data_IF_275733238503
#
_entry.id   IF_275733238503
#
_cell.length_a   1.000
_cell.length_b   1.000
_cell.length_c   1.000
_cell.angle_alpha   90.00
_cell.angle_beta   90.00
_cell.angle_gamma   90.00
#
_symmetry.space_group_name_H-M   'P 1'
#
loop_
_entity.id
_entity.type
_entity.pdbx_description
1 polymer ?
#
# COMPACT_ATOMS: atom_id res chain seq x y z
N UNK A 1 -25.02 0.92 -14.67
CA UNK A 1 -25.92 0.95 -13.27
C UNK A 1 -25.30 2.08 -12.63
N UNK A 2 -26.30 3.24 -12.34
CA UNK A 2 -25.42 3.92 -11.47
C UNK A 2 -25.97 3.25 -9.74
N UNK A 3 -24.27 3.35 -9.22
CA UNK A 3 -24.65 3.05 -7.65
C UNK A 3 -25.95 4.12 -7.14
N UNK A 4 -26.95 3.04 -6.73
CA UNK A 4 -27.31 3.77 -5.87
C UNK A 4 -27.51 4.43 -4.60
N UNK A 5 -27.62 5.14 -4.09
CA UNK A 5 -27.14 5.49 -2.51
C UNK A 5 -27.78 4.83 -1.60
N UNK A 6 -27.15 3.38 -1.09
CA UNK A 6 -27.97 2.71 -0.18
C UNK A 6 -28.07 3.57 1.13
N UNK A 7 -29.02 3.87 1.61
CA UNK A 7 -29.41 4.56 2.58
C UNK A 7 -29.57 4.31 4.06
N UNK A 8 -29.78 2.62 3.86
CA UNK A 8 -29.83 2.02 4.93
C UNK A 8 -28.06 2.25 6.07
N UNK A 9 -28.56 1.90 7.56
CA UNK A 9 -27.49 1.91 8.44
C UNK A 9 -27.14 0.72 8.65
N UNK A 10 -25.78 0.95 8.33
CA UNK A 10 -24.83 -0.57 8.69
C UNK A 10 -24.01 -0.09 9.95
N UNK A 11 -23.53 -1.59 10.08
CA UNK A 11 -23.23 -1.70 11.47
C UNK A 11 -21.85 -2.76 11.31
N UNK A 12 -20.65 -3.01 12.35
CA UNK A 12 -19.75 -3.72 12.02
C UNK A 12 -18.32 -3.64 12.92
N UNK A 13 -17.77 -4.52 13.51
CA UNK A 13 -17.03 -4.66 14.33
C UNK A 13 -15.56 -4.05 13.67
N UNK A 14 -14.95 -2.97 14.78
CA UNK A 14 -13.42 -1.89 13.95
C UNK A 14 -12.60 -1.99 14.19
N UNK A 15 -12.43 -2.74 15.67
CA UNK A 15 -11.58 -3.36 15.87
C UNK A 15 -11.09 -4.81 15.83
N UNK A 16 -9.50 -5.04 15.83
CA UNK A 16 -9.21 -6.46 15.80
C UNK A 16 -10.25 -7.40 16.59
N UNK A 17 -9.93 -8.51 16.16
CA UNK A 17 -10.97 -10.13 16.59
C UNK A 17 -9.93 -10.21 17.52
N UNK A 18 -10.56 -10.14 19.26
CA UNK A 18 -9.12 -10.80 20.11
C UNK A 18 -9.54 -10.21 21.76
N UNK A 19 -8.63 -10.57 22.66
CA UNK A 19 -8.97 -9.99 23.91
C UNK A 19 -7.88 -8.89 24.22
N UNK A 20 -8.77 -7.50 24.51
CA UNK A 20 -8.41 -6.26 24.44
C UNK A 20 -8.78 -5.27 25.39
N UNK A 21 -8.27 -3.99 25.83
CA UNK A 21 -9.12 -3.30 26.67
C UNK A 21 -10.29 -2.61 25.68
N UNK A 22 -10.53 -2.44 24.56
CA UNK A 22 -11.93 -1.92 24.07
C UNK A 22 -11.83 -3.05 22.88
N UNK A 23 -13.41 -3.05 22.51
CA UNK A 23 -13.40 -3.23 21.31
C UNK A 23 -14.64 -1.79 20.60
N UNK A 24 -14.68 -1.70 19.61
CA UNK A 24 -15.41 -0.85 18.90
C UNK A 24 -16.32 -1.30 17.85
N UNK A 25 -17.95 -1.24 18.14
CA UNK A 25 -18.89 -1.65 17.04
C UNK A 25 -19.07 -0.17 16.84
N UNK A 26 -19.42 -0.30 15.20
CA UNK A 26 -19.38 1.08 14.54
C UNK A 26 -20.98 1.04 14.06
N UNK A 27 -21.68 2.24 13.89
CA UNK A 27 -22.92 2.26 12.93
C UNK A 27 -22.42 3.34 12.30
N UNK A 28 -22.88 3.57 10.89
CA UNK A 28 -22.69 4.40 10.06
C UNK A 28 -24.69 4.62 9.10
N UNK A 29 -25.09 5.47 9.16
CA UNK A 29 -26.38 5.83 8.08
C UNK A 29 -26.89 6.84 9.03
N UNK A 30 -28.42 6.84 8.32
CA UNK A 30 -29.66 7.86 8.69
C UNK A 30 -30.05 7.56 9.93
N UNK A 31 -29.91 6.31 10.68
CA UNK A 31 -30.80 5.87 11.53
C UNK A 31 -29.76 5.56 12.68
N UNK A 32 -28.46 6.01 12.57
CA UNK A 32 -27.28 5.30 13.14
C UNK A 32 -27.43 5.65 14.84
N UNK A 33 -27.42 7.02 15.03
CA UNK A 33 -27.77 7.61 16.42
C UNK A 33 -29.70 6.74 17.03
N UNK A 34 -30.33 6.93 16.39
CA UNK A 34 -31.87 6.27 16.89
C UNK A 34 -31.58 4.42 17.40
N UNK A 35 -30.71 3.77 16.54
CA UNK A 35 -30.97 2.22 16.28
C UNK A 35 -30.06 2.54 17.63
N UNK A 36 -28.48 3.25 18.21
CA UNK A 36 -27.92 2.75 19.21
C UNK A 36 -28.15 3.41 20.70
N UNK A 37 -29.51 4.14 20.53
CA UNK A 37 -30.24 5.40 21.39
C UNK A 37 -31.09 3.79 22.24
N UNK A 38 -31.43 3.02 21.13
CA UNK A 38 -32.75 1.80 21.69
C UNK A 38 -32.31 1.05 22.57
N UNK A 39 -30.76 0.25 22.03
CA UNK A 39 -30.24 -0.49 23.57
C UNK A 39 -29.70 0.40 24.31
N UNK A 40 -28.97 1.77 24.61
CA UNK A 40 -28.36 2.84 25.51
C UNK A 40 -29.36 3.21 26.32
N UNK A 41 -28.69 2.33 27.63
CA UNK A 41 -29.35 3.09 28.86
C UNK A 41 -28.23 3.86 29.57
N UNK A 42 -28.51 5.30 29.55
CA UNK A 42 -27.71 6.56 29.50
C UNK A 42 -28.46 7.51 28.95
N UNK A 43 -27.79 8.79 28.75
CA UNK A 43 -27.78 9.75 28.52
C UNK A 43 -28.86 9.88 26.92
N UNK A 44 -30.10 10.14 26.66
CA UNK A 44 -30.49 10.50 25.55
C UNK A 44 -29.60 10.35 24.54
N UNK A 45 -29.24 9.33 23.34
CA UNK A 45 -28.17 10.04 22.50
C UNK A 45 -28.46 11.07 21.24
N UNK A 46 -30.02 10.65 21.05
CA UNK A 46 -30.54 11.70 19.86
C UNK A 46 -30.69 12.80 20.49
N UNK A 47 -30.04 13.65 21.55
CA UNK A 47 -30.58 14.89 22.03
C UNK A 47 -28.87 15.52 22.31
N UNK A 48 -28.30 14.20 22.46
CA UNK A 48 -26.93 15.21 22.65
C UNK A 48 -25.78 15.68 21.40
N UNK A 49 -25.11 16.42 21.87
CA UNK A 49 -24.22 16.98 20.88
C UNK A 49 -23.31 16.48 20.10
N UNK A 50 -23.16 16.55 19.04
CA UNK A 50 -21.92 16.14 17.67
C UNK A 50 -20.54 16.18 18.56
N UNK A 51 -19.70 14.85 18.42
CA UNK A 51 -18.49 14.91 18.60
C UNK A 51 -18.39 14.70 20.32
N UNK A 52 -19.61 13.98 20.83
CA UNK A 52 -19.53 13.90 22.53
C UNK A 52 -19.26 12.35 22.54
N UNK A 53 -18.73 12.02 24.13
CA UNK A 53 -18.46 10.77 24.46
C UNK A 53 -19.55 10.32 25.33
N UNK A 54 -20.61 9.73 25.26
CA UNK A 54 -21.55 9.51 25.76
C UNK A 54 -21.35 8.08 27.26
N UNK A 55 -21.14 8.12 28.49
CA UNK A 55 -20.83 6.77 29.19
C UNK A 55 -22.15 6.52 29.98
N UNK A 56 -22.73 5.20 29.68
CA UNK A 56 -23.92 4.51 30.14
C UNK A 56 -23.48 2.69 29.48
N UNK A 57 -25.03 1.92 29.70
CA UNK A 57 -24.43 0.48 29.37
C UNK A 57 -25.53 0.24 28.32
N UNK A 58 -25.22 -0.98 27.86
CA UNK A 58 -25.91 -1.56 26.53
C UNK A 58 -26.67 -2.29 27.28
N UNK A 59 -27.97 -2.48 26.97
CA UNK A 59 -28.73 -3.47 27.96
C UNK A 59 -29.88 -4.11 26.62
N UNK A 60 -30.22 -5.29 26.97
CA UNK A 60 -31.32 -6.07 25.99
C UNK A 60 -32.32 -6.70 27.33
N UNK A 61 -33.64 -6.17 27.16
CA UNK A 61 -34.39 -7.01 27.73
C UNK A 61 -34.71 -6.69 29.86
N UNK A 62 -33.94 -5.36 29.92
CA UNK A 62 -33.42 -4.81 31.21
C UNK A 62 -32.14 -5.58 32.11
N UNK A 63 -31.97 -6.43 31.01
CA UNK A 63 -30.71 -6.97 31.47
C UNK A 63 -29.00 -6.37 31.02
N UNK A 64 -27.62 -5.89 31.25
CA UNK A 64 -26.88 -5.48 31.06
C UNK A 64 -25.66 -6.40 30.51
N UNK A 65 -25.80 -6.07 29.30
CA UNK A 65 -24.73 -6.75 28.24
C UNK A 65 -23.07 -6.49 28.62
N UNK A 66 -23.00 -4.66 28.36
CA UNK A 66 -21.81 -4.63 28.60
C UNK A 66 -22.00 -2.64 29.05
N UNK A 67 -21.05 -2.44 30.14
CA UNK A 67 -20.85 -0.89 30.51
C UNK A 67 -19.85 -0.02 29.82
N UNK A 68 -19.97 0.92 28.78
CA UNK A 68 -19.80 1.18 27.35
C UNK A 68 -19.44 2.84 27.71
N UNK A 69 -18.53 3.12 26.44
CA UNK A 69 -18.47 4.96 26.17
C UNK A 69 -19.02 4.54 24.46
N UNK A 70 -20.02 5.63 24.64
CA UNK A 70 -20.81 5.69 23.44
C UNK A 70 -20.19 7.04 22.47
N UNK A 71 -19.65 6.70 21.43
CA UNK A 71 -19.40 8.47 20.81
C UNK A 71 -20.61 8.55 19.64
N UNK A 72 -20.80 9.74 19.33
CA UNK A 72 -22.03 10.08 18.93
C UNK A 72 -21.61 11.10 17.83
N UNK A 73 -21.12 11.34 16.48
CA UNK A 73 -20.62 12.17 15.17
C UNK A 73 -21.55 12.47 14.22
N UNK A 74 -22.43 13.38 14.35
CA UNK A 74 -23.52 13.71 12.94
C UNK A 74 -22.76 14.29 11.94
N UNK A 75 -23.78 13.77 11.01
CA UNK A 75 -23.45 14.54 9.66
C UNK A 75 -22.68 15.97 9.34
N UNK A 76 -22.44 16.56 8.20
CA UNK A 76 -21.52 15.68 7.46
C UNK A 76 -19.96 15.64 7.76
N UNK A 77 -19.77 15.71 9.21
CA UNK A 77 -18.31 16.01 9.73
C UNK A 77 -18.02 14.71 10.40
N UNK A 78 -18.04 13.44 9.77
CA UNK A 78 -18.23 12.31 9.57
C UNK A 78 -17.18 11.60 9.07
N UNK A 79 -16.55 10.30 9.29
CA UNK A 79 -15.92 9.77 8.55
C UNK A 79 -16.88 9.01 6.82
N UNK A 80 -17.87 8.92 7.31
CA UNK A 80 -18.57 8.41 6.09
C UNK A 80 -19.55 9.79 5.36
N UNK A 81 -19.60 11.07 5.97
CA UNK A 81 -20.53 11.75 6.01
C UNK A 81 -21.86 11.35 5.99
N UNK A 82 -22.46 10.76 6.93
CA UNK A 82 -23.30 10.38 7.39
C UNK A 82 -23.49 10.60 9.15
N UNK A 83 -24.68 10.10 9.38
CA UNK A 83 -24.45 10.19 11.11
C UNK A 83 -23.57 8.69 11.55
N UNK A 84 -22.45 8.87 12.54
CA UNK A 84 -21.82 7.26 12.60
C UNK A 84 -22.05 7.44 14.55
N UNK A 85 -21.94 6.46 14.77
CA UNK A 85 -22.11 6.35 16.54
C UNK A 85 -21.09 5.09 16.71
N UNK A 86 -19.94 5.20 17.81
CA UNK A 86 -18.92 4.22 17.89
C UNK A 86 -19.55 3.58 19.51
N UNK A 87 -19.88 2.48 19.15
CA UNK A 87 -20.14 1.61 20.92
C UNK A 87 -18.45 1.14 21.05
N UNK A 88 -17.99 2.26 22.18
CA UNK A 88 -16.67 1.61 22.61
C UNK A 88 -17.06 0.32 24.00
N UNK A 89 -16.57 -1.23 23.47
CA UNK A 89 -17.19 -1.93 24.43
C UNK A 89 -15.85 -2.66 25.20
N UNK A 90 -15.82 -3.19 25.81
CA UNK A 90 -14.72 -4.11 26.82
C UNK A 90 -14.28 -4.95 25.34
N UNK A 91 -13.52 -5.19 24.83
CA UNK A 91 -12.55 -5.79 24.18
C UNK A 91 -12.49 -7.18 23.82
N UNK A 92 -13.84 -8.38 24.13
CA UNK A 92 -14.22 -9.69 24.30
C UNK A 92 -14.71 -9.37 22.82
N UNK A 93 -14.36 -11.16 22.33
CA UNK A 93 -14.72 -11.50 21.35
C UNK A 93 -16.34 -11.93 21.31
N UNK A 94 -16.83 -12.28 22.82
CA UNK A 94 -18.32 -12.61 22.81
C UNK A 94 -18.99 -11.47 22.85
N UNK A 95 -18.49 -10.36 23.68
CA UNK A 95 -19.10 -9.07 24.13
C UNK A 95 -19.36 -8.36 22.60
N UNK A 96 -18.35 -8.22 21.68
CA UNK A 96 -18.08 -7.21 20.77
C UNK A 96 -19.48 -8.28 19.53
N UNK A 97 -19.77 -8.88 19.40
CA UNK A 97 -20.08 -10.17 19.09
C UNK A 97 -22.04 -9.51 18.90
N UNK A 98 -22.22 -9.80 20.61
CA UNK A 98 -23.63 -10.18 20.91
C UNK A 98 -23.82 -8.31 21.09
N UNK A 99 -23.04 -7.75 21.01
CA UNK A 99 -23.51 -5.81 20.54
C UNK A 99 -23.62 -6.09 19.43
N UNK A 100 -22.93 -6.31 18.37
CA UNK A 100 -23.05 -6.27 16.96
C UNK A 100 -24.43 -7.11 16.94
N UNK A 101 -24.83 -8.40 17.15
CA UNK A 101 -25.86 -9.01 16.84
C UNK A 101 -27.15 -8.12 17.41
N UNK A 102 -27.10 -7.51 18.30
CA UNK A 102 -28.23 -6.59 19.27
C UNK A 102 -28.51 -5.73 17.94
N UNK A 103 -27.33 -4.63 17.19
CA UNK A 103 -27.37 -3.76 17.07
C UNK A 103 -28.14 -4.51 15.72
N UNK A 104 -28.09 -5.25 14.66
CA UNK A 104 -28.63 -5.82 14.00
C UNK A 104 -30.40 -6.13 13.96
N UNK A 105 -30.43 -6.46 14.99
CA UNK A 105 -31.76 -6.88 15.64
C UNK A 105 -32.55 -6.03 15.41
N UNK A 106 -31.71 -4.51 16.16
CA UNK A 106 -32.69 -3.02 16.17
C UNK A 106 -32.67 -2.42 14.83
N UNK A 107 -32.29 -3.20 13.71
CA UNK A 107 -32.13 -2.07 12.70
C UNK A 107 -31.20 -1.89 11.91
N UNK A 108 -30.28 -2.37 12.04
CA UNK A 108 -28.71 -2.28 10.96
C UNK A 108 -28.67 -3.53 10.52
N UNK A 109 -27.96 -3.16 9.81
CA UNK A 109 -27.50 -4.25 8.56
C UNK A 109 -25.99 -4.34 8.51
N UNK A 110 -25.73 -6.12 8.44
CA UNK A 110 -23.99 -6.10 8.58
C UNK A 110 -23.17 -5.03 7.12
N UNK A 111 -22.49 -4.52 7.67
CA UNK A 111 -21.51 -4.25 6.62
C UNK A 111 -21.15 -5.13 5.91
N UNK A 112 -20.65 -4.65 4.47
CA UNK A 112 -19.83 -5.42 3.51
C UNK A 112 -18.27 -4.82 3.98
N UNK A 113 -17.39 -5.71 3.66
CA UNK A 113 -16.09 -5.26 3.46
C UNK A 113 -15.83 -4.10 2.85
N UNK A 114 -15.04 -2.95 3.69
CA UNK A 114 -14.38 -2.02 2.88
C UNK A 114 -15.82 -1.17 2.89
N UNK A 115 -16.99 -1.03 3.16
CA UNK A 115 -18.07 -0.06 3.45
C UNK A 115 -18.38 0.79 3.52
N UNK A 116 -17.75 1.41 4.85
CA UNK A 116 -17.38 2.78 5.16
C UNK A 116 -16.73 3.18 4.50
N UNK A 117 -15.56 3.15 4.21
CA UNK A 117 -14.47 3.90 2.86
C UNK A 117 -15.16 3.96 1.78
N UNK A 118 -15.98 3.32 1.47
CA UNK A 118 -17.32 2.68 0.42
C UNK A 118 -18.11 4.19 0.50
N UNK A 119 -18.53 4.78 1.32
CA UNK A 119 -19.44 5.96 1.02
C UNK A 119 -18.78 6.99 1.50
N UNK A 120 -17.99 6.91 1.93
CA UNK A 120 -17.23 7.86 2.23
C UNK A 120 -16.80 8.40 0.79
N UNK A 121 -16.11 7.51 0.04
CA UNK A 121 -15.98 7.84 -1.43
C UNK A 121 -17.18 8.44 -1.74
N UNK A 122 -17.98 7.57 -1.46
CA UNK A 122 -19.34 8.08 -2.75
C UNK A 122 -20.19 9.42 -2.21
N UNK A 123 -19.99 9.90 -0.52
CA UNK A 123 -20.46 10.87 -0.41
C UNK A 123 -19.42 12.07 -0.39
N UNK A 124 -18.05 11.87 -1.18
CA UNK A 124 -17.17 12.93 -2.05
C UNK A 124 -16.36 13.54 -0.64
N UNK A 125 -16.24 12.09 0.46
CA UNK A 125 -15.21 12.83 1.43
C UNK A 125 -13.56 13.17 1.11
N UNK A 126 -13.68 11.23 0.65
CA UNK A 126 -12.50 10.54 -0.13
C UNK A 126 -12.81 10.49 -1.74
N UNK A 127 -11.68 10.47 -2.47
CA UNK A 127 -10.87 9.81 -3.61
C UNK A 127 -10.51 8.47 -3.76
N UNK A 128 -11.12 8.01 -4.97
CA UNK A 128 -10.44 6.29 -4.61
C UNK A 128 -9.09 6.22 -4.21
N UNK A 129 -8.14 7.51 -4.41
CA UNK A 129 -6.77 7.64 -4.39
C UNK A 129 -6.36 7.64 -2.41
N UNK A 130 -6.75 8.00 -1.78
CA UNK A 130 -7.13 8.40 -0.82
C UNK A 130 -7.96 6.99 0.24
N UNK A 131 -8.75 6.25 -0.41
CA UNK A 131 -9.46 5.54 -0.20
C UNK A 131 -8.63 4.62 -0.46
N UNK A 132 -7.44 4.08 -1.08
CA UNK A 132 -6.21 2.96 -1.29
C UNK A 132 -5.70 3.39 -0.22
N UNK A 133 -5.38 4.73 0.26
CA UNK A 133 -4.08 5.07 1.21
C UNK A 133 -4.75 4.76 2.44
N UNK A 134 -5.51 4.59 2.77
CA UNK A 134 -6.24 4.21 4.04
C UNK A 134 -5.99 2.90 4.22
N UNK A 135 -6.12 1.95 3.47
CA UNK A 135 -5.74 0.54 3.54
C UNK A 135 -3.75 0.47 3.23
N UNK A 136 -3.16 1.16 2.71
CA UNK A 136 -1.68 1.39 2.77
C UNK A 136 -1.46 1.96 4.15
N UNK A 137 -2.23 2.78 4.78
CA UNK A 137 -1.56 3.16 6.25
C UNK A 137 -1.85 1.93 7.65
N UNK A 138 -2.85 1.54 7.26
CA UNK A 138 -2.93 0.39 8.00
C UNK A 138 -2.39 -1.05 8.10
N UNK A 139 -1.83 -1.33 6.80
CA UNK A 139 -0.89 -2.04 6.38
C UNK A 139 0.67 -1.75 6.52
N UNK A 140 1.07 -0.21 6.55
CA UNK A 140 2.43 -0.11 6.60
C UNK A 140 3.18 -0.78 7.57
N UNK A 141 4.49 -1.17 7.02
CA UNK A 141 5.22 -2.12 8.04
C UNK A 141 6.57 -0.82 8.67
N UNK A 142 6.41 0.55 8.05
CA UNK A 142 7.67 1.06 8.18
C UNK A 142 7.08 2.50 8.52
N UNK A 143 8.22 3.40 9.16
CA UNK A 143 7.87 4.55 8.97
C UNK A 143 7.75 5.50 8.15
N UNK A 144 8.49 5.10 6.67
CA UNK A 144 8.63 6.06 5.66
C UNK A 144 6.80 5.20 4.59
N UNK A 145 6.98 4.13 4.97
CA UNK A 145 5.32 3.63 4.62
C UNK A 145 4.60 4.39 4.88
N UNK A 146 4.29 4.71 6.51
CA UNK A 146 2.92 4.91 6.85
C UNK A 146 3.10 6.52 6.27
N UNK A 147 4.29 7.48 6.27
CA UNK A 147 4.55 8.36 5.22
C UNK A 147 4.11 8.89 4.06
N UNK A 148 4.46 7.73 3.68
CA UNK A 148 4.16 7.58 2.07
C UNK A 148 2.74 7.60 1.85
N UNK A 149 1.90 6.83 2.99
CA UNK A 149 0.69 6.57 2.86
C UNK A 149 -0.57 7.33 3.52
N UNK A 150 0.10 8.45 4.40
CA UNK A 150 -0.04 9.58 4.87
C UNK A 150 -0.54 10.98 3.99
N UNK A 151 0.77 11.06 2.97
CA UNK A 151 1.00 11.94 2.10
C UNK A 151 -0.53 12.16 0.80
N UNK A 152 -0.30 10.19 0.58
CA UNK A 152 -1.38 10.05 -0.37
C UNK A 152 -2.52 10.62 0.48
N UNK A 153 -2.87 9.64 1.71
CA UNK A 153 -4.20 10.58 2.39
C UNK A 153 -4.64 11.85 2.32
N UNK A 154 -3.53 12.55 2.69
CA UNK A 154 -3.50 14.20 2.31
C UNK A 154 -4.18 14.62 1.16
N UNK A 155 -3.67 13.68 0.07
CA UNK A 155 -4.18 14.38 -1.38
C UNK A 155 -3.35 14.51 -2.24
N UNK A 156 -1.98 14.22 -1.87
CA UNK A 156 -0.58 14.61 -2.68
C UNK A 156 -1.07 14.69 -4.09
N UNK A 157 -1.40 13.13 -4.80
CA UNK A 157 -1.41 12.73 -5.92
C UNK A 157 -2.59 13.04 -6.31
N UNK A 158 -3.96 12.88 -5.45
CA UNK A 158 -5.07 13.64 -5.91
C UNK A 158 -5.02 14.96 -6.11
N UNK A 159 -4.56 16.12 -5.90
CA UNK A 159 -3.72 17.35 -6.41
C UNK A 159 -3.40 17.06 -7.47
N UNK A 160 -2.08 16.33 -7.94
CA UNK A 160 -1.48 16.56 -8.72
C UNK A 160 -2.22 15.92 -10.53
N UNK A 161 -3.43 14.94 -10.02
CA UNK A 161 -4.06 14.40 -11.05
C UNK A 161 -4.43 15.27 -11.43
N UNK A 162 -5.51 16.15 -10.73
CA UNK A 162 -6.68 17.00 -10.72
C UNK A 162 -5.98 18.01 -11.31
N UNK A 163 -4.89 18.73 -10.91
CA UNK A 163 -4.35 19.78 -11.23
C UNK A 163 -3.73 19.85 -13.22
N UNK A 164 -3.21 18.45 -13.27
CA UNK A 164 -2.84 17.87 -14.89
C UNK A 164 -4.20 17.70 -15.37
N UNK A 165 -4.92 17.35 -15.05
CA UNK A 165 -6.65 17.46 -15.89
C UNK A 165 -7.11 18.41 -15.99
N UNK A 166 -7.15 19.17 -15.22
CA UNK A 166 -7.22 20.70 -15.43
C UNK A 166 -6.43 21.38 -16.40
N UNK A 167 -5.45 21.54 -16.63
CA UNK A 167 -4.28 21.63 -17.53
C UNK A 167 -4.96 20.80 -18.95
N UNK A 168 -5.27 19.99 -18.77
CA UNK A 168 -5.16 19.36 -20.33
C UNK A 168 -6.70 19.86 -21.02
N UNK A 169 -7.87 19.58 -20.15
CA UNK A 169 -9.41 20.39 -20.18
C UNK A 169 -8.76 22.21 -20.91
N UNK A 170 -8.24 22.71 -19.86
CA UNK A 170 -8.07 24.07 -20.44
C UNK A 170 -7.42 24.28 -21.94
N UNK A 171 -6.37 23.29 -22.34
CA UNK A 171 -5.58 23.18 -23.40
C UNK A 171 -6.89 22.71 -24.37
N UNK A 172 -7.74 21.54 -24.20
CA UNK A 172 -8.45 20.99 -25.43
C UNK A 172 -9.74 22.34 -25.70
N UNK A 173 -9.76 23.43 -24.58
CA UNK A 173 -10.68 24.00 -24.66
C UNK A 173 -10.44 25.27 -25.47
N UNK A 174 -9.04 25.57 -25.28
CA UNK A 174 -8.32 26.62 -26.17
C UNK A 174 -8.19 26.28 -27.70
N UNK A 175 -7.48 24.84 -27.98
CA UNK A 175 -7.62 23.85 -29.10
C UNK A 175 -9.17 23.98 -30.05
N UNK A 176 -10.09 23.88 -29.25
CA UNK A 176 -11.69 23.89 -29.55
C UNK A 176 -11.91 25.33 -30.12
N UNK A 177 -11.77 26.45 -29.40
CA UNK A 177 -12.33 28.04 -29.66
C UNK A 177 -11.21 28.08 -31.18
N UNK A 178 -10.24 27.88 -31.12
CA UNK A 178 -9.20 28.20 -32.45
C UNK A 178 -9.39 27.73 -33.75
N UNK A 179 -10.14 26.11 -33.91
CA UNK A 179 -11.29 25.09 -34.50
C UNK A 179 -12.70 26.32 -35.34
N UNK A 180 -13.28 26.52 -33.91
CA UNK A 180 -14.51 27.13 -34.16
C UNK A 180 -14.57 28.76 -34.68
N UNK A 181 -13.11 29.28 -34.41
CA UNK A 181 -13.38 31.07 -35.08
C UNK A 181 -11.86 30.90 -35.60
N UNK A 182 -11.44 30.54 -36.51
CA UNK A 182 -10.34 30.79 -37.64
C UNK A 182 -10.23 32.11 -38.34
N UNK A 183 -10.20 32.92 -37.40
CA UNK A 183 -10.41 34.92 -38.22
C UNK A 183 -8.95 34.92 -37.98
N UNK A 184 -7.41 34.17 -38.52
CA UNK A 184 -6.42 34.85 -38.44
C UNK A 184 -5.70 33.56 -39.37
N UNK A 185 -4.54 33.67 -40.30
CA UNK A 185 -3.99 32.67 -41.13
C UNK A 185 -3.42 31.92 -39.91
N UNK A 186 -2.75 32.47 -39.26
CA UNK A 186 -1.53 31.62 -38.90
C UNK A 186 -2.47 30.91 -37.15
N UNK A 187 -3.81 30.72 -37.29
CA UNK A 187 -4.27 29.77 -35.65
C UNK A 187 -3.94 28.70 -36.01
N UNK A 188 -3.75 27.93 -36.95
CA UNK A 188 -3.48 26.00 -36.74
C UNK A 188 -2.15 26.04 -36.59
N UNK A 189 -0.91 26.97 -36.92
CA UNK A 189 0.26 27.13 -36.29
C UNK A 189 0.44 27.13 -34.52
N UNK A 190 -0.17 28.55 -34.54
CA UNK A 190 0.17 28.52 -33.37
C UNK A 190 -0.88 27.76 -32.28
N UNK A 191 -1.88 27.04 -32.51
CA UNK A 191 -2.32 26.05 -32.11
C UNK A 191 -2.07 24.86 -31.86
N UNK A 192 -1.37 23.85 -32.85
CA UNK A 192 -0.51 23.04 -32.75
C UNK A 192 0.85 23.17 -32.48
N UNK A 193 1.40 24.43 -32.22
CA UNK A 193 2.69 24.84 -31.11
C UNK A 193 2.45 24.37 -29.32
N UNK A 194 1.00 25.22 -29.20
CA UNK A 194 0.28 25.02 -28.24
C UNK A 194 0.28 23.53 -27.59
N UNK A 195 -0.46 23.10 -28.14
CA UNK A 195 -0.26 21.24 -28.25
C UNK A 195 0.93 20.56 -27.81
N UNK A 196 1.74 20.86 -28.91
CA UNK A 196 2.86 20.41 -28.85
C UNK A 196 3.63 20.44 -27.56
N UNK A 197 4.00 22.06 -27.20
CA UNK A 197 4.38 22.60 -26.01
C UNK A 197 3.62 21.69 -24.61
N UNK A 198 2.73 21.65 -24.16
CA UNK A 198 1.58 21.11 -23.20
C UNK A 198 1.47 19.97 -23.14
N UNK A 199 1.65 19.11 -24.86
CA UNK A 199 2.00 17.67 -24.38
C UNK A 199 3.04 17.11 -23.52
N UNK A 200 3.90 17.81 -24.32
CA UNK A 200 5.96 17.84 -23.76
C UNK A 200 6.09 17.96 -21.96
N UNK A 201 4.88 19.46 -21.59
CA UNK A 201 4.65 19.16 -20.39
C UNK A 201 4.18 18.25 -19.41
N UNK A 202 3.28 17.84 -19.73
CA UNK A 202 2.36 16.40 -19.19
C UNK A 202 3.03 15.23 -19.32
N UNK A 203 4.03 14.72 -20.82
CA UNK A 203 4.90 13.83 -20.48
C UNK A 203 6.02 13.71 -19.22
N UNK A 204 6.44 14.94 -19.49
CA UNK A 204 7.56 15.41 -18.55
C UNK A 204 7.03 14.78 -16.87
N UNK A 205 6.09 15.54 -16.68
CA UNK A 205 5.77 15.47 -15.70
C UNK A 205 5.07 14.53 -15.33
N UNK A 206 4.34 12.96 -15.86
CA UNK A 206 3.96 11.88 -15.65
C UNK A 206 4.98 10.86 -15.74
N UNK A 207 6.38 11.33 -16.39
CA UNK A 207 7.68 10.41 -16.61
C UNK A 207 7.94 10.41 -15.13
N UNK A 208 8.13 11.72 -14.53
CA UNK A 208 8.89 12.25 -13.59
C UNK A 208 7.88 11.13 -12.20
N UNK A 209 6.94 11.06 -12.32
CA UNK A 209 5.86 10.65 -11.06
C UNK A 209 5.88 9.13 -11.87
N UNK A 210 6.75 8.87 -12.47
CA UNK A 210 6.82 7.11 -12.98
C UNK A 210 7.53 6.88 -12.24
N UNK A 211 8.54 7.38 -12.95
CA UNK A 211 10.28 7.12 -11.52
C UNK A 211 10.05 7.01 -10.50
N UNK A 212 9.14 7.09 -10.19
CA UNK A 212 9.24 7.40 -8.30
C UNK A 212 8.54 6.34 -7.95
N UNK A 213 7.55 5.27 -8.90
CA UNK A 213 6.85 4.04 -8.76
C UNK A 213 7.79 2.80 -8.55
N UNK A 214 9.40 2.02 -8.83
CA UNK A 214 10.07 1.46 -8.10
C UNK A 214 9.97 1.83 -6.75
N UNK A 215 10.35 2.45 -6.25
CA UNK A 215 10.76 3.05 -4.64
C UNK A 215 9.44 3.00 -3.90
N UNK A 216 8.34 3.94 -4.98
CA UNK A 216 7.07 3.44 -3.74
C UNK A 216 6.39 2.17 -3.75
N UNK A 217 6.51 1.56 -4.80
CA UNK A 217 6.06 0.16 -4.40
C UNK A 217 6.93 -0.63 -3.57
N UNK A 218 8.18 -0.61 -3.27
CA UNK A 218 9.36 -1.28 -2.72
C UNK A 218 8.73 -0.52 -0.97
N UNK A 219 8.46 0.76 -0.60
CA UNK A 219 7.57 0.79 0.54
C UNK A 219 6.61 0.63 0.91
N UNK A 220 5.66 0.01 -0.18
CA UNK A 220 4.27 -0.69 0.26
C UNK A 220 4.21 -1.97 0.34
N UNK A 221 4.88 -2.27 -0.43
CA UNK A 221 4.83 -4.00 -0.86
C UNK A 221 6.11 -5.10 0.61
N UNK A 222 7.25 -4.12 0.08
CA UNK A 222 8.11 -5.13 0.72
C UNK A 222 9.01 -5.05 -0.39
N UNK A 223 10.39 -5.52 -0.19
CA UNK A 223 11.38 -6.11 -0.97
C UNK A 223 11.44 -7.44 -0.52
N UNK A 224 11.15 -8.18 -2.21
CA UNK A 224 11.26 -10.06 -1.60
C UNK A 224 12.34 -10.57 -1.60
N UNK A 225 12.65 -10.71 -0.34
CA UNK A 225 14.35 -11.24 0.04
C UNK A 225 14.32 -12.36 0.27
N UNK A 226 15.40 -13.46 -0.32
CA UNK A 226 15.59 -14.65 -0.22
C UNK A 226 17.22 -14.44 0.40
N UNK A 227 17.48 -15.46 1.92
CA UNK A 227 18.36 -15.86 2.15
C UNK A 227 19.21 -17.21 1.22
N UNK A 228 19.92 -17.18 0.83
CA UNK A 228 20.17 -18.87 0.35
C UNK A 228 21.81 -18.45 0.65
N UNK A 229 22.38 -19.83 0.70
CA UNK A 229 23.77 -20.36 1.03
C UNK A 229 23.75 -21.67 1.65
N UNK A 230 24.49 -22.86 1.53
CA UNK A 230 24.79 -24.21 2.25
C UNK A 230 24.71 -24.22 3.70
N UNK A 231 24.19 -25.51 3.37
CA UNK A 231 24.13 -25.67 5.94
C UNK A 231 25.33 -25.26 6.29
N UNK A 232 24.95 -24.60 7.52
CA UNK A 232 26.03 -24.07 8.90
C UNK A 232 26.73 -22.66 8.31
N UNK A 233 26.06 -22.13 7.29
CA UNK A 233 27.34 -20.82 6.73
C UNK A 233 26.16 -19.80 7.85
N UNK A 234 25.29 -19.78 8.56
CA UNK A 234 25.12 -18.69 9.44
C UNK A 234 23.24 -17.78 8.98
N UNK A 235 22.78 -18.66 8.09
CA UNK A 235 21.50 -17.88 7.62
C UNK A 235 20.37 -17.78 8.20
N UNK A 236 19.96 -18.79 9.48
CA UNK A 236 19.44 -18.64 10.61
C UNK A 236 19.44 -17.66 11.45
N UNK A 237 21.04 -17.79 11.84
CA UNK A 237 21.81 -17.02 12.81
C UNK A 237 21.76 -15.55 12.10
N UNK A 238 22.22 -15.16 10.72
CA UNK A 238 21.73 -13.88 10.22
C UNK A 238 19.85 -13.06 10.34
N UNK A 239 18.87 -14.50 9.87
CA UNK A 239 17.56 -13.92 10.14
C UNK A 239 17.12 -13.86 11.41
N UNK A 240 17.76 -14.28 12.63
CA UNK A 240 17.44 -14.26 13.96
C UNK A 240 18.25 -12.52 14.09
N UNK A 241 19.45 -12.71 13.77
CA UNK A 241 19.76 -11.01 14.18
C UNK A 241 19.14 -10.07 13.18
N UNK A 242 18.75 -10.05 12.52
CA UNK A 242 17.57 -8.99 11.39
C UNK A 242 16.44 -9.13 12.07
N UNK A 243 15.89 -9.98 12.68
CA UNK A 243 14.37 -9.95 13.45
C UNK A 243 14.59 -9.76 14.96
N UNK A 244 15.89 -9.66 15.39
CA UNK A 244 16.33 -9.50 17.16
C UNK A 244 16.50 -8.01 17.63
N UNK A 245 16.77 -7.40 16.68
CA UNK A 245 16.94 -5.72 16.64
C UNK A 245 15.93 -4.92 16.44
N UNK A 246 14.85 -4.90 17.22
CA UNK A 246 13.72 -4.27 17.12
C UNK A 246 13.24 -4.37 15.73
N UNK A 247 13.83 -4.89 14.64
CA UNK A 247 13.65 -4.82 13.49
C UNK A 247 12.13 -5.58 12.56
N UNK A 248 11.90 -6.63 13.81
CA UNK A 248 10.92 -7.57 13.39
C UNK A 248 9.64 -6.49 13.75
N UNK A 249 9.13 -6.80 12.28
CA UNK A 249 7.27 -6.55 12.61
C UNK A 249 6.64 -7.55 12.55
N UNK A 250 6.20 -8.11 13.78
CA UNK A 250 5.24 -9.47 13.94
C UNK A 250 4.10 -8.62 13.99
N UNK A 251 3.25 -9.49 12.69
CA UNK A 251 2.23 -9.40 12.31
C UNK A 251 1.48 -10.25 12.69
N UNK A 252 0.69 -10.43 14.03
CA UNK A 252 -0.22 -11.47 14.73
C UNK A 252 -1.71 -10.77 14.01
N UNK A 253 -1.72 -10.90 12.64
CA UNK A 253 -3.03 -10.72 12.77
C UNK A 253 -4.16 -12.43 13.02
N UNK A 254 -4.31 -12.41 14.31
CA UNK A 254 -5.06 -13.48 14.42
C UNK A 254 -6.52 -13.44 13.58
N UNK A 255 -6.78 -14.17 12.66
CA UNK A 255 -8.37 -14.02 11.93
C UNK A 255 -8.09 -14.42 10.78
N UNK A 256 -6.91 -14.66 10.24
CA UNK A 256 -7.27 -14.87 8.19
C UNK A 256 -6.27 -16.61 8.47
N UNK A 257 -7.26 -17.43 8.22
CA UNK A 257 -6.73 -18.98 8.82
C UNK A 257 -6.09 -19.63 7.64
N UNK A 258 -5.80 -18.51 6.23
CA UNK A 258 -4.90 -19.49 5.00
C UNK A 258 -3.95 -18.04 4.52
N UNK A 259 -3.67 -17.29 5.05
CA UNK A 259 -2.54 -16.65 4.43
C UNK A 259 -1.29 -17.08 5.21
N UNK A 260 0.11 -17.43 4.32
CA UNK A 260 1.28 -17.84 5.01
C UNK A 260 1.68 -16.40 5.61
N UNK A 261 2.46 -17.18 6.75
CA UNK A 261 3.13 -15.99 7.72
C UNK A 261 4.32 -15.35 7.56
N UNK A 262 3.47 -14.39 6.61
CA UNK A 262 4.99 -13.54 6.04
C UNK A 262 5.82 -12.48 7.28
N UNK A 263 6.87 -12.54 6.89
CA UNK A 263 7.98 -12.28 7.88
C UNK A 263 8.68 -10.98 7.13
N UNK A 264 8.90 -9.62 8.02
CA UNK A 264 8.66 -8.84 7.51
C UNK A 264 9.82 -8.05 8.49
N UNK A 265 11.10 -7.56 7.80
CA UNK A 265 12.43 -6.75 8.84
C UNK A 265 12.51 -5.46 8.59
N UNK A 266 12.32 -4.85 9.08
CA UNK A 266 12.58 -2.87 8.85
C UNK A 266 14.10 -2.68 8.74
N UNK A 267 14.36 -2.45 7.33
CA UNK A 267 16.00 -2.53 7.46
C UNK A 267 15.76 -0.41 7.12
N UNK A 268 16.58 0.01 8.15
CA UNK A 268 16.14 2.13 7.65
C UNK A 268 14.91 2.31 7.13
N UNK A 269 14.07 1.77 7.45
CA UNK A 269 12.45 1.91 6.78
C UNK A 269 12.37 1.71 5.28
N UNK A 270 12.99 0.32 5.20
CA UNK A 270 13.23 0.08 4.45
C UNK A 270 12.07 -2.05 4.37
N UNK A 271 10.83 -2.08 4.09
CA UNK A 271 10.46 -2.96 4.61
C UNK A 271 10.77 -4.49 3.86
N UNK A 272 11.62 -5.39 4.47
CA UNK A 272 12.36 -6.53 3.53
C UNK A 272 11.15 -7.91 4.11
N UNK A 273 10.51 -7.97 2.70
CA UNK A 273 9.45 -9.48 2.89
C UNK A 273 10.17 -10.52 2.86
N UNK A 274 10.73 -10.97 4.50
CA UNK A 274 11.76 -12.51 3.97
C UNK A 274 10.64 -13.75 3.00
N UNK A 275 11.32 -14.56 1.87
CA UNK A 275 10.95 -15.58 1.65
C UNK A 275 11.40 -16.79 2.09
N UNK A 276 10.73 -17.96 1.80
CA UNK A 276 11.05 -19.29 2.51
C UNK A 276 11.53 -19.30 3.75
N UNK A 277 10.99 -18.29 4.91
CA UNK A 277 11.75 -18.90 6.30
C UNK A 277 11.31 -20.24 6.77
N UNK A 278 10.84 -21.00 5.97
CA UNK A 278 10.82 -22.49 6.49
C UNK A 278 11.83 -23.16 6.65
N UNK A 279 12.44 -23.08 5.28
CA UNK A 279 13.49 -23.72 4.58
C UNK A 279 14.94 -23.31 5.46
N UNK A 280 14.51 -22.01 5.91
CA UNK A 280 15.97 -21.30 7.44
C UNK A 280 15.75 -22.16 8.37
N UNK A 281 14.45 -21.94 8.89
CA UNK A 281 14.14 -22.78 10.60
C UNK A 281 14.46 -24.17 10.68
N UNK A 282 14.21 -25.21 9.65
CA UNK A 282 14.62 -26.10 10.05
C UNK A 282 15.77 -26.83 9.68
N UNK A 283 16.90 -26.71 10.55
CA UNK A 283 18.06 -27.14 10.66
C UNK A 283 18.45 -28.35 11.31
N UNK A 284 17.72 -29.69 10.88
CA UNK A 284 18.44 -31.00 11.47
C UNK A 284 17.49 -31.79 9.87
N UNK A 285 18.62 -32.15 9.32
CA UNK A 285 18.87 -33.43 8.52
C UNK A 285 18.07 -33.37 7.31
N UNK A 286 18.75 -33.91 6.01
CA UNK A 286 18.31 -34.56 4.76
C UNK A 286 17.92 -33.83 3.49
N UNK A 287 19.02 -34.08 2.96
CA UNK A 287 19.55 -33.59 1.60
C UNK A 287 19.66 -32.66 0.68
N UNK A 288 20.83 -33.03 0.32
CA UNK A 288 21.69 -31.85 -0.36
C UNK A 288 21.36 -31.11 -1.94
N UNK A 289 19.90 -31.97 -2.47
CA UNK A 289 19.67 -31.77 -3.62
C UNK A 289 18.38 -30.94 -3.33
N UNK A 290 17.91 -30.51 -2.38
CA UNK A 290 16.37 -29.72 -1.98
C UNK A 290 16.94 -28.97 -1.55
N UNK A 291 18.02 -28.58 -1.50
CA UNK A 291 18.57 -27.13 -1.08
C UNK A 291 18.78 -26.55 -2.23
N UNK A 292 19.11 -26.96 -3.24
CA UNK A 292 19.88 -25.80 -4.77
C UNK A 292 18.34 -25.92 -5.38
N UNK A 293 16.82 -26.71 -5.57
CA UNK A 293 16.34 -26.68 -6.29
C UNK A 293 15.22 -25.39 -5.33
N UNK A 294 15.26 -25.54 -4.33
CA UNK A 294 14.49 -24.65 -3.26
C UNK A 294 15.34 -23.17 -3.48
N UNK A 295 16.23 -23.04 -3.34
CA UNK A 295 17.20 -21.95 -3.91
C UNK A 295 16.82 -21.30 -5.09
N UNK A 296 16.69 -22.07 -6.29
CA UNK A 296 16.09 -21.59 -7.60
C UNK A 296 14.94 -20.92 -7.63
N UNK A 297 13.67 -21.77 -7.11
CA UNK A 297 12.74 -21.35 -6.82
C UNK A 297 12.55 -20.10 -5.88
N UNK A 298 13.35 -19.89 -5.05
CA UNK A 298 13.49 -18.38 -4.02
C UNK A 298 14.07 -17.35 -4.77
N UNK A 299 14.96 -17.55 -5.96
CA UNK A 299 15.73 -16.77 -6.62
C UNK A 299 14.38 -16.07 -8.01
N UNK A 300 13.74 -16.99 -8.61
CA UNK A 300 12.86 -16.52 -8.74
C UNK A 300 11.34 -15.31 -8.29
N UNK A 301 11.53 -15.43 -7.07
CA UNK A 301 10.37 -14.96 -6.35
C UNK A 301 11.25 -13.56 -6.14
N UNK A 302 12.46 -13.83 -5.67
CA UNK A 302 12.94 -12.97 -5.17
C UNK A 302 13.49 -11.00 -5.92
N UNK A 303 13.05 -10.28 -5.20
CA UNK A 303 13.64 -8.95 -5.69
C UNK A 303 15.42 -8.84 -5.06
N UNK A 304 15.63 -8.98 -3.93
CA UNK A 304 17.01 -9.35 -3.24
C UNK A 304 17.25 -10.66 -2.79
N UNK A 305 18.65 -10.96 -3.58
CA UNK A 305 19.21 -12.08 -2.62
C UNK A 305 20.18 -12.03 -1.51
N UNK A 306 20.48 -12.18 -0.59
CA UNK A 306 21.05 -12.26 0.29
C UNK A 306 22.16 -13.96 0.06
N UNK A 307 22.95 -13.57 -0.60
CA UNK A 307 23.89 -15.02 -0.45
C UNK A 307 25.05 -15.37 0.64
N UNK A 308 24.95 -16.00 1.68
CA UNK A 308 25.34 -16.25 2.87
C UNK A 308 26.69 -17.00 2.29
N UNK A 309 28.05 -16.89 2.55
CA UNK A 309 29.40 -17.70 2.63
C UNK A 309 30.34 -17.61 4.01
N UNK A 310 30.63 -18.66 4.31
CA UNK A 310 31.47 -19.23 5.35
C UNK A 310 33.25 -18.81 5.24
N UNK A 311 33.31 -17.73 5.73
CA UNK A 311 34.85 -17.07 5.89
C UNK A 311 35.36 -18.30 6.33
N UNK A 312 35.56 -18.87 7.42
CA UNK A 312 36.31 -19.66 7.49
C UNK A 312 36.74 -21.55 7.43
N UNK A 313 36.08 -21.61 5.78
CA UNK A 313 36.30 -22.40 5.65
C UNK A 313 36.83 -22.35 3.35
N UNK A 314 36.93 -23.47 2.83
CA UNK A 314 37.05 -22.97 1.37
C UNK A 314 35.80 -23.48 0.68
N UNK A 315 35.77 -22.12 -0.28
CA UNK A 315 34.49 -22.21 -0.99
C UNK A 315 34.38 -24.05 -1.68
N UNK A 316 33.05 -24.59 -1.82
CA UNK A 316 32.72 -25.80 -2.12
C UNK A 316 31.95 -25.77 -3.44
N UNK A 317 32.18 -27.00 -4.65
CA UNK A 317 31.20 -26.80 -5.28
C UNK A 317 29.74 -25.97 -5.38
N UNK A 318 28.99 -26.42 -4.30
CA UNK A 318 27.62 -26.11 -4.14
C UNK A 318 27.69 -24.09 -3.71
N UNK A 319 29.08 -23.61 -2.92
CA UNK A 319 29.21 -22.38 -2.98
C UNK A 319 28.88 -21.46 -4.32
N UNK A 320 29.95 -22.52 -5.29
CA UNK A 320 30.48 -21.95 -6.95
C UNK A 320 28.76 -22.06 -7.41
N UNK A 321 28.54 -23.16 -7.51
CA UNK A 321 26.81 -23.07 -7.94
C UNK A 321 26.07 -21.79 -7.58
N UNK A 322 25.55 -21.61 -6.20
CA UNK A 322 25.57 -20.43 -5.83
C UNK A 322 25.48 -19.28 -6.15
N UNK A 323 26.84 -18.72 -6.04
CA UNK A 323 27.53 -17.80 -7.03
C UNK A 323 26.88 -17.89 -8.26
N UNK A 324 26.90 -18.69 -9.21
CA UNK A 324 26.55 -18.69 -10.79
C UNK A 324 25.55 -18.48 -11.17
N UNK A 325 24.27 -19.34 -10.12
CA UNK A 325 22.35 -19.10 -10.43
C UNK A 325 21.94 -18.07 -10.40
N UNK A 326 23.20 -17.23 -9.17
CA UNK A 326 22.76 -15.89 -8.30
C UNK A 326 23.17 -14.56 -9.31
N UNK A 327 24.07 -14.83 -10.44
CA UNK A 327 24.55 -14.00 -11.06
C UNK A 327 23.38 -12.46 -11.76
N UNK A 328 22.44 -13.30 -12.19
CA UNK A 328 21.90 -12.29 -12.68
C UNK A 328 20.54 -11.68 -12.07
N UNK A 329 20.68 -11.76 -10.89
CA UNK A 329 19.81 -11.22 -9.47
C UNK A 329 20.21 -9.73 -8.78
N UNK A 330 19.70 -9.27 -8.44
CA UNK A 330 19.67 -8.32 -7.45
C UNK A 330 20.16 -8.84 -6.26
N UNK A 331 21.72 -8.85 -5.98
CA UNK A 331 22.49 -10.12 -4.85
C UNK A 331 23.56 -9.22 -4.35
N UNK A 332 23.44 -9.56 -2.52
CA UNK A 332 24.43 -8.89 -1.59
C UNK A 332 25.09 -10.24 -1.12
N UNK A 333 26.62 -9.79 -1.45
CA UNK A 333 27.02 -11.52 -0.96
C UNK A 333 27.61 -11.37 0.36
N UNK A 334 27.40 -11.81 1.31
CA UNK A 334 27.53 -11.87 2.66
C UNK A 334 28.80 -12.88 3.33
N UNK A 335 29.88 -12.64 3.37
CA UNK A 335 31.33 -13.59 4.11
C UNK A 335 30.94 -13.79 5.54
N UNK A 336 29.87 -14.47 6.56
CA UNK A 336 29.93 -14.76 7.34
C UNK A 336 30.87 -15.39 8.08
N UNK A 337 31.27 -15.27 9.60
CA UNK A 337 32.17 -15.82 10.50
C UNK A 337 33.32 -15.24 10.08
N UNK A 338 32.94 -14.29 10.10
CA UNK A 338 34.83 -13.13 10.42
C UNK A 338 35.68 -13.30 11.50
N UNK A 339 34.77 -13.46 12.36
CA UNK A 339 35.27 -13.81 13.69
C UNK A 339 36.25 -14.64 13.76
N UNK A 340 36.15 -15.50 13.01
CA UNK A 340 37.45 -16.80 13.03
C UNK A 340 38.49 -16.68 11.77
N UNK A 341 39.44 -17.73 11.68
CA UNK A 341 40.56 -17.74 11.31
C UNK A 341 40.01 -17.75 9.79
N UNK A 342 40.57 -16.78 8.64
CA UNK A 342 39.98 -17.46 7.29
C UNK A 342 40.56 -17.97 6.67
N UNK A 343 39.66 -18.97 5.86
CA UNK A 343 40.27 -19.68 5.18
C UNK A 343 39.92 -19.78 3.39
N UNK A 344 38.43 -18.86 3.09
CA UNK A 344 38.37 -18.46 2.29
C UNK A 344 39.30 -17.77 1.72
N UNK A 345 39.87 -18.02 -0.27
CA UNK A 345 40.85 -17.09 -0.96
C UNK A 345 40.14 -15.72 -1.56
N UNK A 346 40.10 -14.92 -0.98
CA UNK A 346 39.34 -13.55 -1.79
C UNK A 346 39.34 -13.58 -3.49
N UNK A 347 40.51 -14.10 -3.96
CA UNK A 347 40.51 -13.95 -5.56
C UNK A 347 39.86 -14.71 -5.88
N UNK A 348 38.96 -15.70 -5.26
CA UNK A 348 37.83 -16.63 -5.85
C UNK A 348 36.70 -16.01 -6.06
N UNK A 349 36.04 -14.75 -5.40
CA UNK A 349 35.04 -14.18 -4.90
C UNK A 349 34.95 -12.65 -5.52
N UNK A 350 33.90 -12.17 -5.94
CA UNK A 350 33.72 -10.76 -6.75
C UNK A 350 33.67 -10.32 -5.79
N UNK A 351 34.23 -8.53 -6.72
CA UNK A 351 35.10 -7.59 -5.82
C UNK A 351 33.78 -7.28 -4.78
N UNK A 352 32.50 -6.99 -4.46
CA UNK A 352 31.97 -6.59 -4.12
C UNK A 352 31.08 -7.33 -2.66
N UNK A 353 31.86 -8.03 -2.45
CA UNK A 353 31.83 -8.97 -0.81
C UNK A 353 31.22 -8.17 0.65
N UNK A 354 30.58 -8.57 1.05
CA UNK A 354 30.41 -7.87 2.27
C UNK A 354 31.06 -8.49 3.72
N UNK A 355 32.31 -8.96 3.81
CA UNK A 355 32.32 -9.21 5.45
C UNK A 355 31.65 -9.10 6.55
N UNK A 356 30.97 -9.91 7.27
CA UNK A 356 30.45 -9.70 8.68
C UNK A 356 30.60 -10.99 9.34
N UNK A 357 30.53 -10.45 10.51
CA UNK A 357 30.37 -11.44 11.84
C UNK A 357 28.81 -11.43 12.32
N UNK A 358 27.79 -12.37 12.47
CA UNK A 358 26.44 -12.11 12.72
C UNK A 358 26.23 -12.50 13.89
N UNK A 359 27.82 -13.51 14.58
CA UNK A 359 27.74 -13.86 16.55
C UNK A 359 28.20 -12.74 17.25
N UNK A 360 29.25 -11.33 16.58
CA UNK A 360 29.84 -10.33 17.26
C UNK A 360 28.60 -9.35 16.61
N UNK A 361 27.76 -8.98 15.88
CA UNK A 361 26.95 -8.06 15.27
C UNK A 361 27.80 -7.05 14.95
N UNK A 362 29.07 -7.84 13.97
CA UNK A 362 30.00 -6.86 13.31
C UNK A 362 30.20 -6.39 11.58
N UNK A 363 29.51 -5.36 10.98
CA UNK A 363 29.24 -4.84 9.70
C UNK A 363 27.71 -5.23 8.82
N UNK A 364 26.76 -5.14 9.57
CA UNK A 364 25.66 -5.33 10.03
C UNK A 364 24.64 -4.41 9.09
N UNK A 365 24.99 -3.29 9.66
CA UNK A 365 24.69 -1.95 8.84
C UNK A 365 25.49 -1.85 7.86
N UNK A 366 26.80 -2.40 6.94
CA UNK A 366 26.84 -2.47 5.68
C UNK A 366 26.05 -3.26 4.71
N UNK A 367 24.91 -4.56 4.89
CA UNK A 367 23.90 -4.43 4.42
C UNK A 367 23.00 -3.50 3.71
N UNK A 368 22.86 -3.09 5.35
CA UNK A 368 21.44 -2.07 5.07
C UNK A 368 21.78 -0.45 3.99
N UNK A 369 23.18 -0.09 4.14
CA UNK A 369 24.14 0.38 3.63
C UNK A 369 23.61 0.57 2.01
N UNK A 370 24.09 -1.14 1.51
CA UNK A 370 23.87 -1.73 0.40
C UNK A 370 23.05 -2.01 -0.38
N UNK A 371 21.95 -2.09 0.50
CA UNK A 371 20.38 -2.33 0.23
C UNK A 371 20.18 -0.62 -0.53
N UNK A 372 20.01 0.14 0.04
CA UNK A 372 19.71 1.37 0.14
C UNK A 372 20.34 1.68 -1.42
N UNK A 373 21.82 1.50 -1.69
CA UNK A 373 22.24 2.07 -2.77
C UNK A 373 21.91 0.72 -3.79
N UNK A 374 21.71 0.54 -4.07
CA UNK A 374 20.62 -0.84 -4.86
C UNK A 374 19.46 -0.47 -5.43
N UNK A 375 18.60 0.09 -4.38
CA UNK A 375 17.09 0.29 -4.67
C UNK A 375 16.77 1.85 -4.41
N UNK A 376 17.78 2.72 -3.76
CA UNK A 376 17.68 3.77 -4.03
C UNK A 376 18.40 5.16 -4.07
N UNK A 377 19.46 4.69 -4.65
CA UNK A 377 20.36 5.45 -5.79
C UNK A 377 21.01 6.36 -4.66
N UNK A 378 21.16 6.39 -3.70
CA UNK A 378 21.84 7.19 -2.83
C UNK A 378 20.78 8.98 -2.68
N UNK A 379 20.24 8.70 -3.12
CA UNK A 379 18.88 9.61 -3.18
C UNK A 379 17.90 10.16 -1.60
N UNK A 380 17.72 10.48 -0.83
CA UNK A 380 17.36 10.48 0.51
C UNK A 380 16.08 9.46 0.02
N UNK A 381 15.88 8.38 0.99
CA UNK A 381 14.87 7.51 0.89
C UNK A 381 13.29 7.76 0.93
N UNK A 382 13.00 9.20 1.49
CA UNK A 382 11.37 10.00 0.74
C UNK A 382 12.02 11.50 1.12
N UNK A 383 11.76 12.27 0.18
CA UNK A 383 12.01 13.56 0.06
C UNK A 383 10.23 13.94 0.19
N UNK A 384 10.67 14.87 1.25
CA UNK A 384 9.54 15.62 2.13
C UNK A 384 8.38 15.69 1.49
N UNK A 385 8.81 16.51 0.05
CA UNK A 385 7.74 16.63 -0.76
C UNK A 385 7.28 15.84 -1.95
N UNK A 386 7.60 14.62 -2.01
CA UNK A 386 7.79 13.84 -3.24
C UNK A 386 6.35 13.28 -3.47
N UNK A 387 5.63 12.88 -4.14
CA UNK A 387 4.13 12.21 -4.47
C UNK A 387 5.09 10.92 -4.75
N UNK A 388 4.59 9.72 -4.35
CA UNK A 388 5.00 8.66 -4.59
C UNK A 388 4.05 7.77 -5.31
N UNK A 389 4.56 7.04 -6.42
CA UNK A 389 3.28 5.89 -6.53
C UNK A 389 3.53 4.74 -6.33
N UNK A 390 2.89 4.35 -5.90
CA UNK A 390 2.83 2.96 -4.84
C UNK A 390 2.11 1.84 -4.96
N UNK A 391 1.38 2.50 -6.05
CA UNK A 391 -0.32 1.46 -6.30
C UNK A 391 -0.04 1.07 -7.85
N UNK A 392 -0.10 -0.62 -7.91
CA UNK A 392 -0.21 -1.18 -9.19
C UNK A 392 -0.74 -0.26 -10.52
N UNK A 393 -1.70 -0.52 -9.89
CA UNK A 393 -3.37 0.50 -10.60
C UNK A 393 -3.09 1.39 -11.35
N UNK A 394 -2.17 2.22 -10.36
CA UNK A 394 -1.89 4.12 -10.56
C UNK A 394 -0.85 3.41 -11.82
N UNK A 395 0.13 2.81 -11.11
CA UNK A 395 1.37 2.61 -12.36
C UNK A 395 0.83 2.86 -14.02
N UNK A 396 -0.16 1.55 -13.91
CA UNK A 396 -0.51 1.20 -15.10
C UNK A 396 -1.72 2.08 -15.67
N UNK A 397 -2.32 3.02 -14.79
CA UNK A 397 -3.22 3.91 -15.51
C UNK A 397 -2.14 4.78 -16.04
N UNK A 398 -0.97 5.45 -15.65
CA UNK A 398 0.22 6.74 -15.85
C UNK A 398 0.59 5.94 -16.74
N UNK A 399 1.20 4.97 -17.33
CA UNK A 399 1.22 4.10 -18.27
C UNK A 399 0.66 4.02 -20.00
N UNK A 400 -0.75 4.00 -19.50
CA UNK A 400 -1.70 4.44 -20.51
C UNK A 400 -1.82 5.74 -20.85
N UNK A 401 -1.69 6.30 -19.87
CA UNK A 401 -1.56 7.69 -20.45
C UNK A 401 -0.52 8.26 -20.59
N UNK A 402 0.76 8.02 -20.80
CA UNK A 402 1.76 8.01 -21.87
C UNK A 402 1.74 7.62 -23.01
N UNK A 403 1.53 6.28 -23.06
CA UNK A 403 1.26 6.04 -24.29
C UNK A 403 0.06 6.82 -25.14
N UNK A 404 -0.86 7.09 -24.45
CA UNK A 404 -1.55 8.31 -25.31
C UNK A 404 -1.22 9.95 -25.82
N UNK A 405 -0.66 10.62 -24.97
CA UNK A 405 0.47 11.30 -25.34
C UNK A 405 1.43 11.21 -26.02
N UNK A 406 2.00 9.90 -26.42
CA UNK A 406 2.76 9.47 -26.93
C UNK A 406 2.12 9.37 -28.76
N UNK A 407 0.77 9.12 -28.78
CA UNK A 407 0.02 9.20 -30.18
C UNK A 407 -0.25 10.39 -30.16
N UNK A 408 -0.14 11.50 -29.28
CA UNK A 408 -0.40 12.68 -29.80
C UNK A 408 0.86 13.24 -30.51
N UNK A 409 2.14 13.37 -29.62
CA UNK A 409 3.59 13.54 -29.92
C UNK A 409 3.63 12.95 -31.69
N UNK A 410 3.27 11.64 -31.94
CA UNK A 410 3.48 10.79 -33.41
C UNK A 410 2.57 11.64 -34.05
N UNK A 411 1.24 12.13 -33.47
CA UNK A 411 0.04 12.78 -34.90
C UNK A 411 0.43 14.21 -34.96
N UNK A 412 1.80 14.55 -34.37
CA UNK A 412 2.31 16.02 -34.37
C UNK A 412 3.59 16.26 -35.41
N UNK A 413 3.99 15.20 -35.58
CA UNK A 413 5.36 14.79 -36.15
C UNK A 413 5.01 14.59 -37.69
N UNK A 414 3.53 13.62 -37.63
CA UNK A 414 3.02 13.31 -38.88
C UNK A 414 2.39 14.48 -39.53
N UNK A 415 2.13 15.75 -38.85
CA UNK A 415 1.15 16.64 -39.17
C UNK A 415 -0.04 16.47 -39.88
N UNK A 416 -0.41 15.74 -38.69
CA UNK A 416 -2.14 15.32 -38.32
C UNK A 416 -3.04 16.85 -38.06
N UNK A 417 -3.58 17.05 -38.36
CA UNK A 417 -5.28 17.90 -38.15
C UNK A 417 -5.24 18.10 -36.46
N UNK A 418 -5.56 19.27 -35.75
CA UNK A 418 -5.27 19.22 -34.50
C UNK A 418 -6.73 18.65 -33.96
N UNK A 419 -7.88 18.55 -34.38
CA UNK A 419 -9.14 18.04 -34.10
C UNK A 419 -8.66 16.24 -34.45
N UNK A 420 -8.07 15.89 -34.88
CA UNK A 420 -7.90 14.74 -34.57
C UNK A 420 -7.02 14.51 -33.38
N UNK A 421 -5.94 15.04 -33.20
CA UNK A 421 -4.80 15.08 -31.68
C UNK A 421 -5.99 15.09 -30.45
N UNK A 422 -6.78 16.14 -30.66
CA UNK A 422 -8.03 16.30 -29.51
C UNK A 422 -8.37 14.50 -28.58
N UNK A 423 -8.48 13.76 -29.46
CA UNK A 423 -9.14 12.51 -29.22
C UNK A 423 -7.89 11.32 -28.42
N UNK A 424 -6.58 11.79 -28.83
CA UNK A 424 -5.87 11.03 -27.74
C UNK A 424 -5.62 12.04 -26.51
N UNK A 425 -5.39 13.52 -26.34
CA UNK A 425 -5.72 14.40 -25.24
C UNK A 425 -6.70 14.07 -24.53
N UNK A 426 -7.99 13.98 -25.20
CA UNK A 426 -9.08 13.38 -23.76
C UNK A 426 -8.97 12.14 -23.68
N UNK A 427 -8.61 10.83 -24.18
CA UNK A 427 -8.35 10.11 -23.64
C UNK A 427 -7.26 9.76 -22.60
N UNK A 428 -6.50 10.90 -22.79
CA UNK A 428 -5.52 10.68 -21.57
C UNK A 428 -5.96 11.94 -20.47
N UNK A 429 -6.98 12.31 -19.91
CA UNK A 429 -8.10 13.61 -19.68
C UNK A 429 -8.92 11.91 -18.44
N UNK A 430 -9.24 11.17 -19.38
CA UNK A 430 -10.25 10.54 -18.99
C UNK A 430 -9.42 9.16 -18.23
N UNK A 431 -7.99 8.97 -18.66
CA UNK A 431 -7.59 7.62 -18.30
C UNK A 431 -6.84 8.18 -16.74
N UNK A 432 -6.25 9.57 -16.94
CA UNK A 432 -5.92 10.50 -15.61
C UNK A 432 -7.61 10.14 -14.11
N UNK A 433 -8.83 10.21 -15.16
CA UNK A 433 -10.23 10.04 -14.21
C UNK A 433 -10.26 9.66 -13.52
N UNK A 434 -9.84 7.66 -14.05
CA UNK A 434 -9.95 6.87 -13.30
C UNK A 434 -9.00 6.95 -12.29
N UNK A 435 -7.63 7.07 -12.20
CA UNK A 435 -7.02 7.09 -10.83
C UNK A 435 -7.68 7.76 -9.81
N UNK A 436 -8.02 9.02 -9.90
CA UNK A 436 -9.06 9.34 -8.93
C UNK A 436 -10.56 8.88 -8.50
N UNK A 437 -10.95 8.12 -9.39
CA UNK A 437 -12.21 7.68 -9.50
C UNK A 437 -13.05 8.33 -9.92
N UNK A 438 -13.17 9.78 -10.68
CA UNK A 438 -13.98 10.15 -11.57
C UNK A 438 -14.39 9.38 -12.65
N UNK A 439 -14.04 8.70 -13.40
CA UNK A 439 -14.53 8.01 -14.39
C UNK A 439 -14.26 6.45 -14.12
N UNK A 440 -14.54 6.20 -13.10
CA UNK A 440 -14.00 4.63 -12.83
C UNK A 440 -15.59 3.75 -12.79
N UNK A 441 -15.44 2.48 -13.87
CA UNK A 441 -16.13 1.97 -13.96
C UNK A 441 -16.71 1.21 -11.94
N UNK A 442 -18.13 1.13 -11.95
CA UNK A 442 -18.68 0.81 -10.74
C UNK A 442 -17.80 -1.38 -10.35
N UNK A 443 -17.96 -1.56 -11.35
CA UNK A 443 -17.51 -2.96 -10.98
C UNK A 443 -16.02 -3.00 -10.59
N UNK A 444 -15.24 -1.93 -11.04
CA UNK A 444 -14.20 -1.66 -10.04
C UNK A 444 -13.86 -1.12 -8.89
N UNK A 445 -14.77 -0.15 -8.50
CA UNK A 445 -14.66 0.15 -7.37
C UNK A 445 -15.41 -1.10 -6.55
N UNK A 446 -16.61 -1.43 -6.95
CA UNK A 446 -17.13 -2.54 -5.90
C UNK A 446 -15.93 -4.07 -5.35
N UNK A 447 -15.22 -4.25 -6.50
CA UNK A 447 -13.71 -5.35 -6.83
C UNK A 447 -12.88 -4.74 -5.75
N UNK A 448 -12.50 -3.50 -5.91
CA UNK A 448 -11.19 -2.78 -4.66
C UNK A 448 -11.60 -2.54 -3.07
N UNK A 449 -13.27 -2.18 -2.88
CA UNK A 449 -13.30 -1.92 -1.58
C UNK A 449 -13.93 -3.45 -1.34
N UNK A 450 -14.09 -4.39 -2.03
CA UNK A 450 -14.22 -6.25 -1.29
C UNK A 450 -13.11 -6.45 -0.46
N UNK A 451 -11.81 -5.85 -1.33
CA UNK A 451 -10.60 -5.98 -0.67
C UNK A 451 -10.23 -5.51 0.60
N UNK A 452 -10.95 -4.75 1.03
CA UNK A 452 -10.82 -3.99 2.13
C UNK A 452 -11.10 -4.93 3.51
N UNK A 453 -10.59 -4.41 5.01
CA UNK A 453 -11.05 -4.86 5.98
C UNK A 453 -12.77 -4.63 6.70
N UNK A 454 -12.98 -5.73 6.82
CA UNK A 454 -14.62 -5.16 7.46
C UNK A 454 -14.63 -4.36 8.68
N UNK A 455 -15.51 -3.39 8.85
CA UNK A 455 -15.58 -2.31 9.74
C UNK A 455 -14.52 -1.10 9.56
N UNK A 456 -14.27 -1.21 7.91
CA UNK A 456 -13.31 0.03 7.25
C UNK A 456 -13.79 0.31 5.93
#
# INVERSE_FOLDING_TARGET
MSITKEFDTITAISTPLGEGAIGIVRLSGTDAVAIANKVFKGKNLETVASHTINYGHIVENDETIDEVMVSVMRAPKTFTREDVVENNTHGGVAVTNEILQLLIRSGARMAEPGEFTKRAFLNGRVDLTQAEAVMDLIRAKTDKAMAVAVSQLDGSLKHLINNTRQEILNTLAQVEVNIDYPEYDDVEEVTTNLVREKTQEFQALLENLLATAKRGKILREGLSTAIIGRPNVGKSSLLNNLLREEKAIVTDIEGTTRDVIEEYVNIKGVPLKLIDTAGIRDTDDVVEKIGVERSKKALEEADLVLLVLNSSEPLTEQDRTLLEISQNSNRIILLNKTDLPQAIQMEELPEDVIPISVLKNENIDKIENRINQLFFDNAGLVEKDATYLSNARHISLIEKALESLEAVNQGLELGMPVDLLQVDMTRTWEILGEITGDAAPDELITQLFSQFCLGK
#
